data_IF_388563717243
#
_entry.id   IF_388563717243
#
_cell.length_a   1.000
_cell.length_b   1.000
_cell.length_c   1.000
_cell.angle_alpha   90.00
_cell.angle_beta   90.00
_cell.angle_gamma   90.00
#
_symmetry.space_group_name_H-M   'P 1'
#
loop_
_entity.id
_entity.type
_entity.pdbx_description
1 polymer ?
#
# COMPACT_ATOMS: atom_id res chain seq x y z
N UNK A 1 5.34 6.60 -17.28
CA UNK A 1 4.46 5.34 -16.82
C UNK A 1 3.22 5.47 -15.36
N UNK A 2 3.50 6.03 -14.61
CA UNK A 2 2.90 6.10 -13.40
C UNK A 2 1.25 7.37 -13.71
N UNK A 3 1.79 8.18 -14.44
CA UNK A 3 0.53 8.99 -14.56
C UNK A 3 -0.64 8.48 -15.77
N UNK A 4 0.21 7.61 -16.75
CA UNK A 4 -0.67 6.84 -17.12
C UNK A 4 -1.99 5.88 -16.56
N UNK A 5 -0.97 5.19 -15.64
CA UNK A 5 -1.70 3.78 -15.31
C UNK A 5 -2.90 4.71 -14.10
N UNK A 6 -2.57 6.05 -13.47
CA UNK A 6 -3.31 6.45 -12.45
C UNK A 6 -4.23 6.91 -13.50
N UNK A 7 -4.21 7.22 -14.72
CA UNK A 7 -5.53 8.02 -15.54
C UNK A 7 -6.39 6.67 -15.78
N UNK A 8 -5.69 6.18 -16.02
CA UNK A 8 -6.53 4.37 -16.55
C UNK A 8 -7.17 4.49 -15.64
N UNK A 9 -7.10 3.81 -14.54
CA UNK A 9 -7.36 4.00 -12.93
C UNK A 9 -8.61 4.76 -12.52
N UNK A 10 -8.33 6.21 -12.73
CA UNK A 10 -9.57 7.10 -12.47
C UNK A 10 -10.72 6.96 -14.05
N UNK A 11 -10.21 7.18 -15.28
CA UNK A 11 -11.10 6.07 -15.83
C UNK A 11 -12.15 5.06 -16.04
N UNK A 12 -11.43 3.81 -14.91
CA UNK A 12 -12.16 2.53 -15.01
C UNK A 12 -13.28 3.16 -13.52
N UNK A 13 -12.91 3.68 -12.64
CA UNK A 13 -13.33 4.16 -11.66
C UNK A 13 -15.06 4.65 -12.26
N UNK A 14 -14.43 5.84 -12.67
CA UNK A 14 -16.09 6.68 -13.70
C UNK A 14 -16.73 5.81 -14.52
N UNK A 15 -15.89 4.87 -15.31
CA UNK A 15 -16.82 4.32 -15.62
C UNK A 15 -17.70 3.12 -15.47
N UNK A 16 -17.21 2.76 -14.03
CA UNK A 16 -17.76 1.80 -12.79
C UNK A 16 -18.72 2.44 -12.35
N UNK A 17 -18.65 3.68 -12.00
CA UNK A 17 -19.91 4.45 -11.09
C UNK A 17 -19.72 3.96 -9.35
N UNK A 18 -18.07 3.86 -9.38
CA UNK A 18 -17.69 2.78 -8.13
C UNK A 18 -18.12 4.20 -6.78
N UNK A 19 -18.52 4.18 -5.67
CA UNK A 19 -18.94 4.94 -4.87
C UNK A 19 -17.47 5.80 -4.29
N UNK A 20 -17.84 7.28 -3.85
CA UNK A 20 -16.68 7.91 -3.37
C UNK A 20 -15.68 7.52 -2.33
N UNK A 21 -15.82 7.31 -1.42
CA UNK A 21 -15.28 5.87 -0.38
C UNK A 21 -14.17 5.18 -0.86
N UNK A 22 -14.89 4.32 -1.69
CA UNK A 22 -14.36 3.47 -2.31
C UNK A 22 -13.34 3.41 -3.54
N UNK A 23 -13.46 4.25 -4.62
CA UNK A 23 -12.67 5.35 -5.27
C UNK A 23 -11.56 6.02 -4.94
N UNK A 24 -11.69 6.76 -3.56
CA UNK A 24 -10.64 7.36 -2.47
C UNK A 24 -9.87 6.25 -2.24
N UNK A 25 -10.35 5.45 -1.90
CA UNK A 25 -9.29 3.92 -1.18
C UNK A 25 -8.25 3.51 -2.41
N UNK A 26 -9.20 3.32 -3.53
CA UNK A 26 -8.48 2.47 -4.58
C UNK A 26 -7.67 3.75 -5.10
N UNK A 27 -7.22 5.33 -4.98
CA UNK A 27 -7.06 5.73 -5.87
C UNK A 27 -5.44 5.88 -5.01
N UNK A 28 -5.90 6.06 -3.45
CA UNK A 28 -4.48 6.68 -2.27
C UNK A 28 -3.49 5.10 -2.81
N UNK A 29 -4.60 3.71 -2.38
CA UNK A 29 -3.59 2.91 -2.56
C UNK A 29 -2.67 2.84 -3.92
N UNK A 30 -3.36 3.10 -5.34
CA UNK A 30 -2.80 2.96 -6.74
C UNK A 30 -1.47 4.03 -6.46
N UNK A 31 -1.57 5.35 -5.85
CA UNK A 31 -0.40 6.13 -5.72
C UNK A 31 0.55 5.77 -4.51
N UNK A 32 0.18 5.12 -3.59
CA UNK A 32 1.07 4.38 -2.70
C UNK A 32 2.08 3.35 -3.59
N UNK A 33 1.64 2.19 -3.83
CA UNK A 33 2.27 1.20 -4.84
C UNK A 33 2.96 1.80 -5.72
N UNK A 34 2.61 2.89 -6.81
CA UNK A 34 3.59 3.43 -7.74
C UNK A 34 4.54 4.16 -7.07
N UNK A 35 4.40 4.88 -5.58
CA UNK A 35 5.60 5.78 -5.28
C UNK A 35 7.04 5.20 -5.35
N UNK A 36 7.81 5.71 -5.46
CA UNK A 36 8.91 5.21 -6.09
C UNK A 36 9.71 4.57 -4.27
N UNK A 37 9.44 5.53 -3.54
CA UNK A 37 9.57 5.63 -1.98
C UNK A 37 8.38 6.21 -1.35
N UNK A 38 7.84 4.77 -0.25
CA UNK A 38 7.08 5.02 0.71
C UNK A 38 7.72 4.81 2.07
N UNK A 39 7.08 6.62 2.78
CA UNK A 39 7.73 6.55 3.84
C UNK A 39 6.79 5.97 4.94
N UNK A 40 7.30 5.64 6.72
CA UNK A 40 6.25 4.82 6.94
C UNK A 40 5.50 5.78 8.10
N UNK A 41 5.39 7.14 7.83
CA UNK A 41 4.68 7.82 8.34
C UNK A 41 3.22 8.45 7.13
N UNK A 42 3.36 7.47 6.03
CA UNK A 42 2.38 7.44 5.17
C UNK A 42 1.35 6.44 5.60
N UNK A 43 1.83 5.01 6.36
CA UNK A 43 1.00 4.28 6.80
C UNK A 43 0.71 4.04 7.94
N UNK A 44 1.36 4.93 8.77
CA UNK A 44 0.50 5.65 10.14
C UNK A 44 -0.44 6.17 9.70
N UNK A 45 -1.07 7.16 8.86
CA UNK A 45 -2.11 7.69 8.55
C UNK A 45 -2.94 7.22 7.56
N UNK A 46 -2.36 6.28 6.64
CA UNK A 46 -3.13 5.24 5.99
C UNK A 46 -4.26 4.35 7.21
N UNK A 47 -3.68 3.25 8.31
CA UNK A 47 -3.59 2.69 8.74
C UNK A 47 -5.18 2.70 9.65
N UNK A 48 -5.22 3.92 10.03
CA UNK A 48 -6.75 3.62 10.87
C UNK A 48 -7.70 4.06 9.91
N UNK A 49 -7.23 4.86 8.76
CA UNK A 49 -8.54 4.67 7.37
C UNK A 49 -8.94 3.36 6.80
N UNK A 50 -7.62 2.76 6.58
CA UNK A 50 -7.76 1.63 5.82
C UNK A 50 -8.77 0.27 7.22
N UNK A 51 -8.30 0.24 8.34
CA UNK A 51 -8.84 -0.61 9.52
C UNK A 51 -10.56 0.11 9.16
N UNK A 52 -10.89 1.56 9.69
CA UNK A 52 -11.95 1.68 9.17
C UNK A 52 -12.85 1.56 8.22
N UNK A 53 -12.43 1.20 6.78
CA UNK A 53 -12.62 0.70 5.65
C UNK A 53 -12.95 -0.34 5.69
N UNK A 54 -12.38 -1.74 6.78
CA UNK A 54 -12.39 -2.98 6.49
C UNK A 54 -11.26 -3.68 6.12
N UNK A 55 -10.25 -2.73 5.92
CA UNK A 55 -9.05 -3.50 5.37
C UNK A 55 -7.90 -3.86 6.36
N UNK A 56 -7.03 -4.89 5.96
CA UNK A 56 -5.71 -5.21 6.44
C UNK A 56 -5.01 -4.61 5.92
N UNK A 57 -4.83 -4.33 4.67
CA UNK A 57 -3.52 -4.39 4.01
C UNK A 57 -2.74 -2.98 4.35
N UNK A 58 -3.67 -2.06 5.34
CA UNK A 58 -2.46 -0.86 5.89
C UNK A 58 -1.88 -1.60 7.01
N UNK A 59 -2.11 -2.28 8.07
CA UNK A 59 -1.65 -3.24 9.21
C UNK A 59 -0.72 -4.02 8.60
N UNK A 60 -0.78 -4.84 7.23
CA UNK A 60 0.80 -5.82 7.35
C UNK A 60 1.30 -4.67 6.13
N UNK A 61 1.26 -4.00 5.63
CA UNK A 61 2.41 -2.95 5.18
C UNK A 61 3.15 -2.49 6.28
N UNK A 62 2.58 -1.86 7.02
CA UNK A 62 2.93 -1.45 8.51
C UNK A 62 4.24 -2.07 9.24
N UNK A 63 3.76 -3.56 9.47
CA UNK A 63 4.44 -4.42 9.82
C UNK A 63 5.63 -5.05 9.39
N UNK A 64 5.05 -4.74 7.66
CA UNK A 64 6.18 -5.61 6.85
C UNK A 64 7.43 -4.00 7.02
N UNK A 65 6.77 -2.40 6.74
CA UNK A 65 7.85 -1.61 6.83
C UNK A 65 8.67 -1.59 7.59
N UNK A 66 8.30 -2.03 8.85
CA UNK A 66 9.07 -1.80 10.54
C UNK A 66 10.12 -3.07 10.05
N UNK A 67 9.86 -4.25 9.15
CA UNK A 67 11.26 -4.48 9.22
C UNK A 67 12.19 -4.48 7.57
N UNK A 68 11.50 -3.33 7.07
CA UNK A 68 12.50 -2.77 6.52
C UNK A 68 13.45 -1.80 7.15
N UNK A 69 13.33 -1.14 8.13
CA UNK A 69 13.85 -0.73 9.07
C UNK A 69 15.29 -1.82 9.99
N UNK A 70 14.96 -2.91 9.73
CA UNK A 70 15.97 -4.14 10.24
C UNK A 70 17.97 -3.61 9.46
N UNK A 71 17.77 -2.82 8.60
CA UNK A 71 19.52 -2.67 8.42
C UNK A 71 19.71 -1.18 9.21
N UNK A 72 18.87 -0.67 10.01
CA UNK A 72 19.05 0.85 10.54
C UNK A 72 20.07 0.70 11.69
N UNK A 73 20.61 -0.44 12.13
CA UNK A 73 21.59 -0.53 12.99
C UNK A 73 22.59 -0.55 12.45
N UNK A 74 22.86 -1.56 11.42
CA UNK A 74 24.22 -1.15 10.57
C UNK A 74 24.22 0.18 10.00
N UNK A 75 23.36 0.41 9.30
CA UNK A 75 23.34 1.88 8.69
C UNK A 75 24.14 3.41 9.86
N UNK A 76 23.65 2.68 11.01
CA UNK A 76 24.59 3.85 12.06
C UNK A 76 25.78 3.80 12.32
N UNK A 77 26.24 2.24 12.25
CA UNK A 77 27.85 2.69 11.76
C UNK A 77 28.43 2.48 11.03
N UNK A 78 27.85 2.12 9.53
CA UNK A 78 28.49 2.21 8.13
C UNK A 78 28.13 3.56 7.49
N UNK A 79 27.11 4.07 7.81
CA UNK A 79 26.63 5.32 6.59
C UNK A 79 25.81 4.86 5.72
N UNK A 80 26.08 3.76 5.03
CA UNK A 80 25.65 2.76 4.30
C UNK A 80 24.48 2.14 4.37
N UNK A 81 23.09 2.64 3.35
CA UNK A 81 21.99 1.95 3.30
C UNK A 81 22.00 0.93 2.77
N UNK A 82 21.88 -0.01 3.00
CA UNK A 82 22.10 -1.54 1.78
C UNK A 82 20.92 -2.52 2.34
N UNK A 83 19.71 -2.00 1.44
CA UNK A 83 18.36 -2.60 1.25
C UNK A 83 18.67 -3.68 0.61
N UNK A 84 18.40 -5.08 1.12
CA UNK A 84 18.34 -6.20 0.20
C UNK A 84 17.32 -6.29 -0.82
N UNK A 85 17.72 -6.37 -2.11
CA UNK A 85 16.38 -6.74 -2.88
C UNK A 85 15.13 -7.47 -2.55
N UNK A 86 15.15 -8.74 -1.86
CA UNK A 86 14.80 -9.59 -1.82
C UNK A 86 13.19 -9.16 -0.54
N UNK A 87 13.98 -8.33 0.44
CA UNK A 87 13.50 -7.87 1.43
C UNK A 87 12.31 -7.09 0.84
N UNK A 88 12.76 -5.72 0.01
CA UNK A 88 11.66 -4.97 -1.09
C UNK A 88 11.04 -6.20 -1.62
N UNK A 89 11.05 -7.14 -2.11
CA UNK A 89 10.14 -7.94 -2.81
C UNK A 89 9.14 -8.35 -1.96
N UNK A 90 9.64 -9.21 -0.75
CA UNK A 90 9.03 -9.60 0.07
C UNK A 90 7.89 -8.95 0.72
N UNK A 91 7.90 -7.74 0.85
CA UNK A 91 7.47 -6.30 1.09
C UNK A 91 6.27 -6.11 0.62
N UNK A 92 6.30 -5.59 -0.78
CA UNK A 92 5.36 -5.79 -1.60
C UNK A 92 4.74 -6.91 -2.23
N UNK A 93 5.30 -8.09 -1.78
CA UNK A 93 4.56 -9.44 -2.34
C UNK A 93 3.03 -9.51 -1.39
N UNK A 94 3.56 -8.85 0.29
CA UNK A 94 2.76 -9.54 1.29
C UNK A 94 1.50 -8.45 1.45
N UNK A 95 1.86 -7.15 1.16
CA UNK A 95 0.86 -6.08 0.72
C UNK A 95 0.25 -6.32 -0.23
N UNK A 96 0.50 -7.22 -1.59
CA UNK A 96 -0.62 -7.20 -3.12
C UNK A 96 -1.54 -8.53 -2.56
N UNK A 97 -0.75 -9.36 -1.37
CA UNK A 97 -1.51 -10.73 -1.00
C UNK A 97 -2.75 -10.28 -0.64
N UNK A 98 -2.27 -8.88 0.70
CA UNK A 98 -3.44 -8.60 1.70
C UNK A 98 -4.25 -7.91 0.73
N UNK A 99 -3.82 -6.79 0.16
CA UNK A 99 -4.73 -6.23 -0.86
C UNK A 99 -5.93 -7.20 -1.73
N UNK A 100 -5.31 -8.36 -2.05
CA UNK A 100 -6.53 -9.15 -2.75
C UNK A 100 -7.38 -9.65 -2.11
N UNK A 101 -6.97 -9.99 -0.95
CA UNK A 101 -7.87 -10.39 0.11
C UNK A 101 -8.99 -10.01 0.33
N UNK A 102 -8.53 -8.42 1.02
CA UNK A 102 -9.29 -7.58 1.29
C UNK A 102 -10.58 -6.81 0.33
N UNK A 103 -9.94 -6.98 -1.62
CA UNK A 103 -11.06 -6.56 -1.98
C UNK A 103 -11.72 -7.57 -2.66
N UNK A 104 -11.73 -8.99 -2.20
CA UNK A 104 -12.51 -10.29 -2.17
C UNK A 104 -13.35 -9.86 -1.58
N UNK A 105 -12.98 -9.47 -0.14
CA UNK A 105 -13.78 -9.84 1.22
C UNK A 105 -14.99 -8.45 1.19
N UNK A 106 -14.12 -7.14 1.14
CA UNK A 106 -15.08 -5.98 1.10
C UNK A 106 -16.28 -5.87 -0.22
N UNK A 107 -16.31 -7.01 -1.41
CA UNK A 107 -16.87 -7.01 -2.27
C UNK A 107 -18.67 -7.50 -1.74
N UNK A 108 -18.31 -8.34 -0.71
CA UNK A 108 -19.79 -8.83 -0.01
C UNK A 108 -20.16 -7.80 0.61
N UNK A 109 -19.93 -6.52 1.31
CA UNK A 109 -20.01 -5.76 2.58
C UNK A 109 -20.92 -4.85 2.50
N UNK A 110 -20.07 -4.46 1.24
CA UNK A 110 -21.08 -3.06 0.31
C UNK A 110 -22.18 -3.45 -1.08
N UNK A 111 -22.73 -4.84 -1.12
CA UNK A 111 -23.52 -5.37 -2.29
C UNK A 111 -25.10 -5.44 -1.23
#
# INVERSE_FOLDING_TARGET
MVAVILLAVVVLILRRGVPAARATRILVWTVLLLSPQVHPWYLAWLLPLDLAAGGHAALIWSAAALCAYAPLDAWAQSGVWDMPLWMQISEYAAVAIALFFDFRSNSKRFA
#
